data_IF_236344410231
#
_entry.id   IF_236344410231
#
_cell.length_a   1.000
_cell.length_b   1.000
_cell.length_c   1.000
_cell.angle_alpha   90.00
_cell.angle_beta   90.00
_cell.angle_gamma   90.00
#
_symmetry.space_group_name_H-M   'P 1'
#
loop_
_entity.id
_entity.type
_entity.pdbx_description
1 polymer ?
#
# COMPACT_ATOMS: atom_id res chain seq x y z
N UNK A 1 -33.73 -29.55 20.73
CA UNK A 1 -32.84 -28.80 21.41
C UNK A 1 -31.62 -28.92 20.02
N UNK A 2 -31.49 -28.04 19.20
CA UNK A 2 -30.02 -27.60 18.33
C UNK A 2 -29.13 -26.93 19.19
N UNK A 3 -27.92 -27.32 19.64
CA UNK A 3 -27.32 -26.67 20.37
C UNK A 3 -26.27 -26.04 19.47
N UNK A 4 -26.45 -24.73 18.69
CA UNK A 4 -25.71 -23.83 18.29
C UNK A 4 -24.32 -23.23 18.86
N UNK A 5 -23.49 -24.01 18.39
CA UNK A 5 -22.01 -24.27 18.69
C UNK A 5 -21.55 -22.64 18.32
N UNK A 6 -21.28 -21.50 19.51
CA UNK A 6 -20.75 -20.65 18.76
C UNK A 6 -19.33 -20.58 18.65
N UNK A 7 -19.05 -19.64 16.98
CA UNK A 7 -18.12 -20.33 16.35
C UNK A 7 -16.72 -20.00 17.75
N UNK A 8 -15.20 -20.69 17.92
CA UNK A 8 -14.23 -20.72 18.59
C UNK A 8 -13.28 -18.93 18.13
N UNK A 9 -13.42 -18.15 19.04
CA UNK A 9 -12.64 -17.51 19.00
C UNK A 9 -11.18 -18.15 18.65
N UNK A 10 -10.41 -18.00 17.64
CA UNK A 10 -9.67 -18.18 16.79
C UNK A 10 -8.41 -16.91 17.31
N UNK A 11 -7.80 -18.13 18.54
CA UNK A 11 -6.70 -17.10 19.13
C UNK A 11 -5.50 -17.34 18.31
N UNK A 12 -4.48 -16.30 17.68
CA UNK A 12 -3.44 -16.22 16.98
C UNK A 12 -2.35 -17.63 17.90
N UNK A 13 -2.02 -18.21 17.02
CA UNK A 13 -0.96 -19.70 17.79
C UNK A 13 0.59 -18.55 17.67
N UNK A 14 0.90 -19.27 18.92
CA UNK A 14 1.77 -18.39 19.73
C UNK A 14 3.25 -18.00 18.66
N UNK A 15 2.86 -18.86 18.20
CA UNK A 15 4.14 -19.02 16.27
C UNK A 15 3.69 -17.68 15.80
N UNK A 16 2.37 -17.17 15.44
CA UNK A 16 2.29 -15.81 14.52
C UNK A 16 2.74 -14.90 15.38
N UNK A 17 2.95 -15.13 16.76
CA UNK A 17 3.36 -13.76 17.85
C UNK A 17 4.75 -13.93 17.62
N UNK A 18 5.95 -14.81 17.34
CA UNK A 18 7.16 -15.31 16.97
C UNK A 18 7.24 -14.63 15.88
N UNK A 19 7.00 -14.20 14.63
CA UNK A 19 6.61 -13.54 13.38
C UNK A 19 6.97 -12.33 13.80
N UNK A 20 6.49 -11.41 14.46
CA UNK A 20 6.89 -10.27 14.96
C UNK A 20 7.72 -10.23 15.81
N UNK A 21 8.42 -10.78 16.25
CA UNK A 21 10.32 -11.15 16.69
C UNK A 21 10.94 -10.77 15.83
N UNK A 22 10.90 -11.02 14.44
CA UNK A 22 11.82 -11.24 13.21
C UNK A 22 11.37 -9.79 12.07
N UNK A 23 9.94 -9.39 12.34
CA UNK A 23 9.78 -8.49 11.35
C UNK A 23 10.37 -6.78 11.74
N UNK A 24 10.93 -6.58 12.85
CA UNK A 24 11.77 -5.31 13.45
C UNK A 24 13.52 -5.49 13.08
N UNK A 25 13.87 -6.57 13.29
CA UNK A 25 15.10 -6.94 12.81
C UNK A 25 15.04 -7.40 11.29
N UNK A 26 14.24 -8.12 10.58
CA UNK A 26 14.25 -7.62 8.89
C UNK A 26 14.28 -6.36 8.84
N UNK A 27 13.36 -5.71 9.07
CA UNK A 27 12.66 -3.82 8.60
C UNK A 27 14.32 -3.00 8.81
N UNK A 28 14.94 -3.88 9.79
CA UNK A 28 16.51 -2.91 10.24
C UNK A 28 17.37 -3.03 9.25
N UNK A 29 17.46 -4.66 9.23
CA UNK A 29 18.61 -5.26 8.01
C UNK A 29 18.61 -5.09 6.75
N UNK A 30 16.89 -4.16 6.26
CA UNK A 30 16.53 -3.79 5.32
C UNK A 30 17.27 -2.53 5.06
N UNK A 31 16.67 -1.71 5.72
CA UNK A 31 17.56 -0.82 5.54
C UNK A 31 18.78 0.13 5.97
N UNK A 32 19.24 -1.27 6.63
CA UNK A 32 20.77 -0.94 6.86
C UNK A 32 21.26 -1.74 5.44
N UNK A 33 21.01 -2.41 4.99
CA UNK A 33 21.31 -2.98 3.65
C UNK A 33 21.58 -1.78 2.45
N UNK A 34 20.43 -1.30 2.22
CA UNK A 34 19.93 0.13 1.47
C UNK A 34 20.83 0.91 1.66
N UNK A 35 21.11 1.59 2.84
CA UNK A 35 21.98 2.73 3.24
C UNK A 35 22.98 2.53 3.23
N UNK A 36 23.81 1.16 3.22
CA UNK A 36 25.42 0.64 3.87
C UNK A 36 26.18 0.61 2.55
N UNK A 37 25.03 0.21 1.04
CA UNK A 37 25.50 0.08 0.12
C UNK A 37 24.74 0.87 -0.89
N UNK A 38 25.37 2.15 -1.59
CA UNK A 38 24.47 3.47 -2.38
C UNK A 38 23.77 2.73 -3.54
N UNK A 39 25.23 2.06 -4.17
CA UNK A 39 25.23 0.98 -5.36
C UNK A 39 23.75 0.29 -5.42
N UNK A 40 22.90 -0.29 -4.46
CA UNK A 40 21.77 -1.14 -4.27
C UNK A 40 20.85 0.22 -4.71
N UNK A 41 21.02 1.50 -3.56
CA UNK A 41 20.22 2.12 -3.80
C UNK A 41 19.45 3.03 -5.78
N UNK A 42 20.74 3.48 -5.66
CA UNK A 42 21.16 3.87 -6.93
C UNK A 42 20.78 3.47 -8.63
N UNK A 43 20.56 2.35 -8.23
CA UNK A 43 20.24 0.96 -9.07
C UNK A 43 18.85 1.19 -9.37
N UNK A 44 17.94 1.61 -8.58
CA UNK A 44 16.55 1.48 -8.34
C UNK A 44 16.12 0.41 -8.13
N UNK A 45 16.97 -0.54 -7.81
CA UNK A 45 16.47 -2.45 -7.10
C UNK A 45 15.09 -1.88 -6.32
N UNK A 46 15.53 -1.26 -5.06
CA UNK A 46 14.77 -1.02 -3.67
C UNK A 46 13.39 -0.44 -3.92
N UNK A 47 13.33 0.43 -4.81
CA UNK A 47 12.01 1.08 -5.62
C UNK A 47 11.37 -0.02 -6.66
N UNK A 48 12.01 -0.30 -7.47
CA UNK A 48 11.12 -1.67 -8.62
C UNK A 48 10.72 -2.52 -7.70
N UNK A 49 11.77 -3.25 -7.13
CA UNK A 49 11.68 -4.41 -6.49
C UNK A 49 9.65 -3.74 -5.02
N UNK A 50 9.58 -2.50 -4.54
CA UNK A 50 8.61 -2.23 -3.63
C UNK A 50 7.35 -2.05 -4.80
N UNK A 51 7.22 -1.67 -6.24
CA UNK A 51 6.13 -2.02 -6.69
C UNK A 51 5.99 -3.13 -7.39
N UNK A 52 6.54 -4.08 -7.63
CA UNK A 52 6.31 -5.34 -7.86
C UNK A 52 6.04 -6.18 -6.52
N UNK A 53 6.59 -6.08 -5.59
CA UNK A 53 5.57 -6.60 -4.12
C UNK A 53 4.21 -6.57 -3.94
N UNK A 54 4.45 -4.93 -4.10
CA UNK A 54 2.61 -4.31 -4.02
C UNK A 54 1.77 -4.89 -5.22
N UNK A 55 1.87 -5.05 -6.02
CA UNK A 55 1.09 -5.81 -7.66
C UNK A 55 1.43 -6.88 -7.06
N UNK A 56 2.69 -7.91 -7.27
CA UNK A 56 2.18 -9.55 -6.34
C UNK A 56 1.62 -9.64 -5.08
N UNK A 57 1.40 -8.44 -4.41
CA UNK A 57 0.85 -8.98 -2.80
C UNK A 57 -0.64 -8.43 -3.40
N UNK A 58 -0.69 -7.98 -4.15
CA UNK A 58 -2.57 -7.85 -4.46
C UNK A 58 -3.04 -8.91 -5.27
N UNK A 59 -1.89 -9.27 -6.36
CA UNK A 59 -2.87 -10.47 -7.01
C UNK A 59 -2.85 -11.32 -6.23
N UNK A 60 -1.83 -11.71 -5.59
CA UNK A 60 -2.13 -12.91 -4.74
C UNK A 60 -3.05 -13.14 -3.46
N UNK A 61 -3.33 -11.60 -3.01
CA UNK A 61 -3.66 -11.36 -1.70
C UNK A 61 -5.66 -11.99 -2.24
N UNK A 62 -6.26 -11.05 -3.76
CA UNK A 62 -7.18 -10.95 -4.45
C UNK A 62 -7.40 -12.43 -4.28
N UNK A 63 -6.19 -13.15 -5.16
CA UNK A 63 -6.65 -14.73 -5.71
C UNK A 63 -6.71 -15.78 -4.18
N UNK A 64 -5.93 -15.92 -3.48
CA UNK A 64 -5.99 -16.31 -1.88
C UNK A 64 -7.57 -16.33 -1.08
N UNK A 65 -7.92 -14.91 -1.48
CA UNK A 65 -9.30 -14.48 -1.02
C UNK A 65 -10.64 -15.10 -1.59
N UNK A 66 -10.12 -14.95 -3.22
CA UNK A 66 -11.65 -16.01 -3.73
C UNK A 66 -11.87 -17.20 -3.48
N UNK A 67 -10.55 -17.98 -3.31
CA UNK A 67 -10.21 -19.26 -3.16
C UNK A 67 -11.34 -19.38 -1.59
N UNK A 68 -11.55 -18.78 -0.98
CA UNK A 68 -12.57 -19.29 0.02
C UNK A 68 -14.00 -18.69 0.18
N UNK A 69 -14.04 -18.11 -1.21
CA UNK A 69 -15.88 -17.97 -1.64
C UNK A 69 -16.30 -19.21 -2.06
N UNK A 70 -17.80 -19.21 -2.25
CA UNK A 70 -18.36 -19.91 -2.80
C UNK A 70 -18.70 -19.94 -4.25
N UNK A 71 -18.04 -19.33 -4.76
CA UNK A 71 -18.07 -18.60 -6.51
C UNK A 71 -17.50 -20.10 -7.07
N UNK A 72 -17.86 -20.39 -8.02
CA UNK A 72 -17.59 -20.93 -9.40
C UNK A 72 -16.28 -20.67 -9.82
N UNK A 73 -15.32 -21.77 -10.32
CA UNK A 73 -14.13 -21.63 -10.49
C UNK A 73 -14.00 -20.42 -11.91
N UNK A 74 -15.11 -20.77 -12.53
CA UNK A 74 -14.80 -19.30 -13.72
C UNK A 74 -15.52 -18.06 -12.89
N UNK A 75 -16.05 -17.88 -12.20
CA UNK A 75 -16.35 -16.41 -11.38
C UNK A 75 -15.39 -16.54 -10.49
N UNK A 76 -14.39 -16.68 -10.05
CA UNK A 76 -13.82 -16.48 -9.62
C UNK A 76 -12.42 -16.01 -10.32
N UNK A 77 -12.08 -16.83 -11.39
CA UNK A 77 -10.96 -16.47 -12.59
C UNK A 77 -11.22 -14.92 -13.31
N UNK A 78 -12.95 -14.61 -13.58
CA UNK A 78 -13.47 -13.54 -13.97
C UNK A 78 -12.97 -12.30 -13.26
N UNK A 79 -13.60 -12.50 -12.06
CA UNK A 79 -13.76 -11.52 -10.68
C UNK A 79 -11.75 -11.24 -10.32
N UNK A 80 -10.78 -12.24 -10.76
CA UNK A 80 -9.74 -11.95 -10.44
C UNK A 80 -9.46 -10.96 -11.39
N UNK A 81 -9.49 -11.27 -13.21
CA UNK A 81 -8.88 -10.74 -14.19
C UNK A 81 -9.56 -9.24 -14.29
N UNK A 82 -10.99 -9.12 -14.41
CA UNK A 82 -11.81 -7.72 -14.21
C UNK A 82 -11.03 -6.73 -12.89
N UNK A 83 -10.16 -7.06 -11.91
CA UNK A 83 -9.12 -6.31 -10.84
C UNK A 83 -8.26 -6.43 -11.44
N UNK A 84 -7.25 -6.89 -11.52
CA UNK A 84 -6.08 -7.25 -12.07
C UNK A 84 -5.51 -6.98 -13.56
N UNK A 85 -6.29 -6.89 -14.39
CA UNK A 85 -6.11 -6.57 -15.83
C UNK A 85 -6.15 -4.86 -15.63
N UNK A 86 -7.30 -3.99 -15.00
CA UNK A 86 -6.92 -2.38 -14.98
C UNK A 86 -5.77 -2.33 -14.21
N UNK A 87 -5.10 -2.75 -12.82
CA UNK A 87 -4.32 -2.59 -11.76
C UNK A 87 -2.52 -3.02 -12.90
N UNK A 88 -2.87 -4.16 -13.35
CA UNK A 88 -1.39 -4.39 -14.37
C UNK A 88 -1.50 -3.01 -15.45
N UNK A 89 -2.42 -3.16 -16.13
CA UNK A 89 -3.13 -1.93 -16.95
C UNK A 89 -2.18 -0.52 -16.48
N UNK A 90 -2.71 -0.31 -15.58
CA UNK A 90 -1.90 0.82 -14.87
C UNK A 90 -0.09 1.40 -14.56
N UNK A 91 -0.24 0.01 -13.94
CA UNK A 91 1.25 -0.08 -13.31
C UNK A 91 1.96 0.01 -14.34
N UNK A 92 2.13 -0.59 -15.93
CA UNK A 92 2.69 -0.92 -17.07
C UNK A 92 2.47 0.61 -17.99
N UNK A 93 1.30 1.46 -17.22
CA UNK A 93 0.98 2.70 -18.10
C UNK A 93 2.15 3.42 -17.50
N UNK A 94 1.75 3.51 -16.23
CA UNK A 94 2.80 4.64 -15.04
C UNK A 94 4.02 4.43 -15.11
N UNK A 95 4.60 3.08 -15.43
CA UNK A 95 5.97 2.85 -15.96
C UNK A 95 6.48 2.76 -17.31
N UNK A 96 5.54 3.12 -18.28
CA UNK A 96 6.07 3.36 -19.79
C UNK A 96 5.91 4.58 -19.60
N UNK A 97 5.22 5.39 -18.83
CA UNK A 97 5.32 6.98 -18.66
C UNK A 97 6.44 6.90 -18.11
N UNK A 98 6.83 6.72 -16.69
CA UNK A 98 8.61 7.32 -16.18
C UNK A 98 9.38 7.27 -17.18
N UNK A 99 9.42 6.02 -17.78
CA UNK A 99 10.31 5.75 -18.74
C UNK A 99 10.85 6.79 -19.76
N UNK A 100 9.78 7.07 -19.93
CA UNK A 100 9.47 8.44 -20.90
C UNK A 100 9.72 9.57 -20.82
N UNK A 101 10.12 9.76 -19.64
CA UNK A 101 10.30 11.03 -18.63
C UNK A 101 8.66 11.90 -18.76
N UNK A 102 7.84 11.27 -18.91
CA UNK A 102 6.55 12.16 -18.66
C UNK A 102 6.17 13.00 -17.42
N UNK A 103 6.50 12.14 -16.52
CA UNK A 103 6.55 13.06 -15.29
C UNK A 103 7.71 14.39 -15.09
N UNK A 104 8.53 14.38 -15.95
CA UNK A 104 9.74 15.39 -15.65
C UNK A 104 8.39 16.74 -16.16
N UNK A 105 9.09 17.81 -15.05
CA UNK A 105 8.79 18.66 -14.77
C UNK A 105 9.06 19.63 -15.84
N UNK A 106 9.86 19.24 -16.66
CA UNK A 106 10.09 20.05 -17.72
C UNK A 106 9.45 19.95 -19.47
N UNK A 107 8.59 18.81 -19.32
CA UNK A 107 8.45 17.91 -19.73
C UNK A 107 7.15 17.74 -20.52
N UNK A 108 6.11 18.26 -19.84
CA UNK A 108 4.89 18.55 -19.98
C UNK A 108 3.84 19.64 -19.24
N UNK A 109 3.54 20.76 -19.38
CA UNK A 109 2.33 21.18 -18.77
C UNK A 109 0.69 20.31 -18.31
N UNK A 110 0.49 19.52 -18.46
CA UNK A 110 0.10 18.61 -17.95
C UNK A 110 0.46 18.14 -16.64
N UNK A 111 -0.86 18.12 -15.74
CA UNK A 111 -0.13 17.30 -14.05
C UNK A 111 -0.46 15.83 -13.95
N UNK A 112 0.59 15.39 -14.46
CA UNK A 112 0.65 13.71 -15.09
C UNK A 112 1.04 13.16 -13.52
N UNK A 113 1.69 13.59 -12.56
CA UNK A 113 2.05 13.26 -11.16
C UNK A 113 0.24 13.16 -10.87
N UNK A 114 -0.15 13.92 -10.43
CA UNK A 114 -1.54 14.05 -9.60
C UNK A 114 -2.51 13.33 -10.35
N UNK A 115 -2.65 13.08 -11.71
CA UNK A 115 -2.95 12.49 -12.62
C UNK A 115 -3.18 11.19 -12.10
N UNK A 116 -1.82 10.94 -12.30
CA UNK A 116 -1.24 9.44 -11.76
C UNK A 116 -1.52 8.45 -10.37
N UNK A 117 -1.50 10.02 -9.51
CA UNK A 117 -2.23 9.39 -7.85
C UNK A 117 -3.73 9.81 -7.93
N UNK A 118 -4.60 10.17 -8.45
CA UNK A 118 -5.74 10.66 -8.36
C UNK A 118 -7.21 9.69 -9.57
N UNK A 119 -6.37 9.53 -10.75
CA UNK A 119 -7.29 8.84 -11.31
C UNK A 119 -7.53 7.01 -11.15
N UNK A 120 -6.43 6.39 -10.47
CA UNK A 120 -7.06 5.27 -10.19
C UNK A 120 -7.89 5.31 -8.78
N UNK A 121 -7.95 6.19 -8.04
CA UNK A 121 -8.58 6.16 -7.48
C UNK A 121 -10.28 6.48 -7.80
N UNK A 122 -10.36 7.73 -8.54
CA UNK A 122 -11.60 8.17 -8.81
C UNK A 122 -12.57 6.74 -10.20
N UNK A 123 -11.30 5.82 -10.54
CA UNK A 123 -12.09 5.14 -11.30
C UNK A 123 -11.93 3.42 -11.36
N UNK A 124 -11.00 3.40 -9.73
CA UNK A 124 -11.26 2.31 -9.25
C UNK A 124 -11.82 1.93 -7.86
N UNK A 125 -12.43 2.94 -7.12
CA UNK A 125 -12.64 2.82 -6.20
C UNK A 125 -14.48 2.74 -6.01
N UNK A 126 -14.91 3.72 -6.93
CA UNK A 126 -15.94 3.37 -7.28
C UNK A 126 -16.86 1.70 -7.89
N UNK A 127 -16.20 1.28 -8.53
CA UNK A 127 -16.04 -0.39 -8.68
C UNK A 127 -16.05 -1.26 -7.65
N UNK A 128 -14.83 -1.01 -6.79
CA UNK A 128 -14.79 -1.87 -6.02
C UNK A 128 -15.03 -1.88 -4.66
N UNK A 129 -15.56 -0.62 -4.31
CA UNK A 129 -16.27 -0.36 -2.92
C UNK A 129 -18.18 -0.19 -2.98
N UNK A 130 -18.65 -0.52 -4.43
CA UNK A 130 -20.02 -0.60 -4.50
C UNK A 130 -20.75 -2.20 -4.64
N UNK A 131 -19.43 -2.98 -5.52
CA UNK A 131 -19.93 -3.93 -6.26
C UNK A 131 -20.21 -5.54 -4.94
N UNK A 132 -21.56 -6.19 -5.15
CA UNK A 132 -21.44 -6.79 -4.60
C UNK A 132 -20.90 -8.55 -4.47
N UNK A 133 -20.06 -8.69 -5.89
CA UNK A 133 -19.35 -9.30 -5.84
C UNK A 133 -17.80 -9.67 -4.96
N UNK A 134 -17.57 -8.23 -4.64
CA UNK A 134 -16.35 -7.49 -3.87
C UNK A 134 -16.70 -8.19 -2.66
N UNK A 135 -17.93 -7.55 -2.13
CA UNK A 135 -18.60 -7.79 -0.54
C UNK A 135 -18.29 -9.38 -0.71
N UNK A 136 -18.87 -10.47 -1.48
CA UNK A 136 -18.53 -11.74 -1.49
C UNK A 136 -17.11 -12.59 -0.86
N UNK A 137 -16.23 -11.77 -1.77
CA UNK A 137 -14.71 -11.62 -1.60
C UNK A 137 -14.29 -11.37 0.24
N UNK A 138 -14.76 -9.89 0.00
CA UNK A 138 -14.56 -9.64 1.55
C UNK A 138 -15.22 -10.06 2.50
N UNK A 139 -16.14 -10.46 2.84
CA UNK A 139 -16.75 -11.43 3.63
C UNK A 139 -15.85 -12.85 3.83
N UNK A 140 -15.77 -13.45 2.74
CA UNK A 140 -15.36 -14.79 2.58
C UNK A 140 -13.36 -14.97 3.04
N UNK A 141 -12.69 -13.91 2.93
CA UNK A 141 -11.72 -13.79 3.13
C UNK A 141 -11.03 -13.07 4.83
N UNK A 142 -10.22 -13.84 5.46
CA UNK A 142 -9.66 -13.41 6.79
C UNK A 142 -9.66 -11.89 6.71
N UNK A 143 -10.21 -11.54 8.23
CA UNK A 143 -9.95 -9.97 8.83
C UNK A 143 -8.83 -9.29 8.72
N UNK A 144 -7.44 -9.96 8.92
CA UNK A 144 -6.24 -9.39 8.85
C UNK A 144 -5.39 -9.35 7.78
N UNK A 145 -6.08 -9.96 6.17
CA UNK A 145 -5.63 -10.29 5.03
C UNK A 145 -5.42 -8.97 4.89
N UNK A 146 -6.65 -7.68 4.44
CA UNK A 146 -5.90 -6.28 3.66
C UNK A 146 -4.92 -5.69 4.73
N UNK A 147 -4.92 -5.99 5.93
CA UNK A 147 -4.22 -5.41 7.24
C UNK A 147 -2.88 -5.81 6.97
N UNK A 148 -2.15 -7.07 6.56
CA UNK A 148 -1.46 -7.67 6.44
C UNK A 148 -0.61 -7.15 4.97
N UNK A 149 -1.53 -7.15 4.30
CA UNK A 149 -1.11 -7.01 2.93
C UNK A 149 0.10 -5.43 3.03
N UNK A 150 -0.39 -4.71 3.66
CA UNK A 150 0.12 -3.53 3.35
C UNK A 150 1.79 -3.87 4.59
N UNK A 151 2.22 -4.91 4.85
CA UNK A 151 3.25 -4.71 5.19
C UNK A 151 4.48 -4.55 3.86
N UNK A 152 4.25 -4.50 2.80
CA UNK A 152 5.51 -3.99 1.58
C UNK A 152 5.95 -2.72 2.11
N UNK A 153 4.43 -2.27 2.65
CA UNK A 153 5.04 -0.25 3.15
C UNK A 153 6.58 0.00 3.84
N UNK A 154 7.03 -1.47 4.35
CA UNK A 154 8.29 -1.26 5.09
C UNK A 154 9.40 -0.69 3.89
N UNK A 155 8.98 -1.22 2.36
CA UNK A 155 10.21 -0.94 1.62
C UNK A 155 10.13 0.74 1.29
N UNK A 156 8.93 1.14 1.55
CA UNK A 156 8.93 3.13 1.46
C UNK A 156 9.91 3.54 2.26
N UNK A 157 10.53 2.84 3.02
CA UNK A 157 12.06 3.45 3.77
C UNK A 157 13.57 3.27 3.16
N UNK A 158 12.84 2.92 2.15
CA UNK A 158 14.08 3.53 0.58
C UNK A 158 14.15 5.38 0.64
N UNK A 159 13.25 5.59 0.46
CA UNK A 159 12.89 7.43 0.76
C UNK A 159 13.78 8.33 2.38
N UNK A 160 14.03 7.38 3.05
CA UNK A 160 14.85 7.80 4.37
C UNK A 160 16.44 7.44 4.03
N UNK A 161 16.70 6.41 2.91
CA UNK A 161 17.90 6.01 2.88
C UNK A 161 18.52 7.40 1.63
N UNK A 162 17.59 7.50 1.14
CA UNK A 162 17.63 8.32 -0.30
C UNK A 162 18.02 9.57 0.40
N UNK A 163 17.19 10.44 1.86
CA UNK A 163 17.49 11.65 1.90
C UNK A 163 18.73 11.48 2.37
N UNK A 164 19.01 10.57 3.28
CA UNK A 164 20.53 10.06 4.32
C UNK A 164 21.39 10.46 3.31
N UNK A 165 21.08 10.21 1.97
CA UNK A 165 22.50 10.37 1.09
C UNK A 165 22.11 12.04 -0.41
N UNK A 166 21.51 12.25 0.14
CA UNK A 166 21.43 13.64 -0.28
C UNK A 166 20.41 13.46 -1.63
N UNK A 167 19.32 12.44 -2.13
CA UNK A 167 19.11 12.15 -2.91
C UNK A 167 17.66 13.00 -2.69
N UNK A 168 16.96 13.04 -1.97
CA UNK A 168 16.04 13.00 -1.58
C UNK A 168 15.63 14.35 -0.43
N UNK A 169 14.91 15.52 -0.48
CA UNK A 169 14.41 16.54 0.77
C UNK A 169 14.50 15.65 1.54
N UNK A 170 14.96 16.10 2.98
CA UNK A 170 14.25 15.85 4.42
C UNK A 170 12.30 15.89 4.27
N UNK A 171 12.33 17.02 3.65
CA UNK A 171 11.06 17.82 3.86
C UNK A 171 10.06 16.83 3.56
N UNK A 172 10.43 15.86 2.41
CA UNK A 172 9.34 15.05 1.83
C UNK A 172 9.87 13.41 2.67
N UNK A 173 10.82 13.31 2.31
CA UNK A 173 11.25 12.08 2.66
C UNK A 173 11.36 11.03 4.41
N UNK A 174 11.49 12.47 4.93
CA UNK A 174 11.17 12.18 6.21
C UNK A 174 9.75 11.72 7.10
N UNK A 175 8.99 12.52 6.90
CA UNK A 175 7.67 11.98 7.11
C UNK A 175 7.19 11.25 6.34
N UNK A 176 7.26 11.10 4.80
CA UNK A 176 6.72 9.79 3.94
C UNK A 176 7.51 8.56 4.11
N UNK A 177 8.48 8.73 4.87
CA UNK A 177 9.94 7.04 4.67
C UNK A 177 9.26 6.61 6.32
N UNK A 178 9.48 7.50 6.89
CA UNK A 178 9.00 7.11 8.73
C UNK A 178 7.26 6.79 8.57
N UNK A 179 6.34 7.34 8.23
CA UNK A 179 4.96 7.04 7.94
C UNK A 179 4.75 5.64 7.53
N UNK A 180 5.59 5.26 5.83
CA UNK A 180 5.68 3.79 5.44
C UNK A 180 6.33 2.90 6.11
N UNK A 181 7.12 2.88 6.73
CA UNK A 181 7.69 1.98 7.65
C UNK A 181 6.90 1.73 9.03
N UNK A 182 6.64 3.10 9.04
CA UNK A 182 5.48 2.69 11.08
C UNK A 182 4.26 2.25 10.12
N UNK A 183 3.41 2.63 8.99
CA UNK A 183 2.45 1.93 9.03
C UNK A 183 2.48 0.35 8.54
N UNK A 184 3.96 -0.31 7.82
CA UNK A 184 3.88 -1.48 7.75
C UNK A 184 4.57 -2.46 8.87
N UNK A 185 4.84 -1.99 9.49
CA UNK A 185 5.74 -2.54 10.83
C UNK A 185 4.35 -2.86 11.94
N UNK A 186 3.61 -1.59 11.93
CA UNK A 186 2.39 -1.72 12.51
C UNK A 186 1.07 -3.07 12.21
N UNK A 187 1.34 -3.35 10.47
CA UNK A 187 0.39 -3.88 9.66
C UNK A 187 0.42 -5.28 10.65
N UNK A 188 1.09 -5.84 11.24
CA UNK A 188 1.29 -7.58 11.76
C UNK A 188 0.37 -7.54 12.54
N UNK A 189 1.06 -6.33 14.04
CA UNK A 189 -0.11 -6.89 15.05
C UNK A 189 -1.39 -6.02 14.58
N UNK A 190 -1.97 -5.25 14.05
CA UNK A 190 -3.07 -4.70 13.73
C UNK A 190 -3.96 -5.92 12.73
N UNK A 191 -2.55 -6.93 12.35
CA UNK A 191 -3.56 -7.90 11.60
C UNK A 191 -4.33 -8.84 12.35
N UNK A 192 -3.34 -9.42 13.54
CA UNK A 192 -3.42 -10.20 14.56
C UNK A 192 -4.35 -9.84 15.22
N UNK A 193 -4.76 -8.57 15.66
CA UNK A 193 -5.34 -8.38 16.81
C UNK A 193 -7.00 -7.91 15.90
N UNK A 194 -6.92 -7.93 14.69
CA UNK A 194 -8.63 -8.00 14.05
C UNK A 194 -8.99 -9.27 14.09
N UNK A 195 -7.80 -10.45 13.50
CA UNK A 195 -7.88 -11.57 13.63
C UNK A 195 -8.50 -12.50 14.86
N UNK A 196 -8.81 -12.03 16.21
CA UNK A 196 -9.44 -12.13 17.43
C UNK A 196 -10.40 -12.39 16.94
N UNK A 197 -11.30 -11.57 16.24
CA UNK A 197 -12.55 -11.49 16.09
C UNK A 197 -13.16 -10.39 17.38
N UNK A 198 -12.63 -9.78 18.37
CA UNK A 198 -13.11 -9.04 19.53
C UNK A 198 -13.21 -7.06 18.65
N UNK A 199 -14.06 -6.76 19.61
CA UNK A 199 -14.27 -5.25 19.32
C UNK A 199 -13.03 -4.30 19.48
N UNK A 200 -11.88 -4.61 21.02
CA UNK A 200 -10.83 -4.23 20.77
C UNK A 200 -9.85 -4.43 19.19
N UNK A 201 -9.84 -5.72 18.96
CA UNK A 201 -9.45 -6.13 17.70
C UNK A 201 -9.93 -5.30 16.30
N UNK A 202 -11.07 -4.92 15.99
CA UNK A 202 -11.52 -4.47 15.02
C UNK A 202 -11.37 -2.70 15.60
N UNK A 203 -11.23 -2.03 16.38
CA UNK A 203 -11.04 -0.41 16.82
C UNK A 203 -9.43 -0.74 16.10
N UNK A 204 -8.71 -1.58 17.14
CA UNK A 204 -7.44 -1.19 16.13
C UNK A 204 -6.96 -1.61 15.33
N UNK A 205 -7.52 -2.42 13.83
CA UNK A 205 -7.30 -2.47 12.51
C UNK A 205 -7.93 -0.91 12.05
N UNK A 206 -9.24 -0.45 12.98
CA UNK A 206 -9.43 0.55 11.97
C UNK A 206 -8.84 2.21 12.06
N UNK A 207 -8.11 1.87 13.38
CA UNK A 207 -6.97 2.71 13.88
C UNK A 207 -6.06 2.86 12.51
N UNK A 208 -5.56 1.67 12.95
CA UNK A 208 -4.19 1.90 11.73
C UNK A 208 -4.63 1.89 10.26
N UNK A 209 -5.78 1.26 10.42
CA UNK A 209 -6.35 1.88 8.86
C UNK A 209 -6.19 3.66 8.66
N UNK A 210 -6.83 4.29 9.51
CA UNK A 210 -6.97 5.85 9.45
C UNK A 210 -5.27 6.36 9.80
N UNK A 211 -4.37 5.44 10.30
CA UNK A 211 -3.08 6.17 10.47
C UNK A 211 -2.22 5.81 9.36
N UNK A 212 -2.60 4.95 8.83
CA UNK A 212 -2.22 4.39 7.22
C UNK A 212 -2.75 5.34 6.15
N UNK A 213 -3.76 5.92 6.10
CA UNK A 213 -4.52 6.89 4.82
C UNK A 213 -3.67 8.61 5.06
N UNK A 214 -3.75 8.60 6.29
CA UNK A 214 -3.42 9.78 7.06
C UNK A 214 -1.48 9.79 6.57
N UNK A 215 -0.63 9.01 6.72
CA UNK A 215 0.27 9.00 6.45
C UNK A 215 0.93 9.39 4.94
N UNK A 216 -0.32 8.16 3.98
CA UNK A 216 -0.48 8.71 2.58
C UNK A 216 -0.52 10.02 2.50
N UNK A 217 -1.95 10.91 3.07
CA UNK A 217 -1.91 12.45 2.86
C UNK A 217 -1.02 13.28 3.06
N UNK A 218 -0.18 12.92 4.02
CA UNK A 218 0.83 14.02 4.58
C UNK A 218 2.15 13.19 3.54
N UNK A 219 2.33 12.15 2.76
CA UNK A 219 3.38 11.62 2.24
C UNK A 219 2.91 12.96 0.16
N UNK A 220 1.73 12.63 -0.35
CA UNK A 220 0.76 13.37 -1.08
C UNK A 220 1.62 14.71 -1.04
N UNK A 221 0.71 15.20 0.20
CA UNK A 221 0.62 16.76 0.56
C UNK A 221 2.24 17.55 0.40
N UNK A 222 3.19 16.40 1.53
CA UNK A 222 4.64 16.74 1.18
C UNK A 222 5.37 16.72 -0.32
N UNK A 223 5.28 15.76 -0.97
CA UNK A 223 5.58 15.88 -2.23
C UNK A 223 5.07 16.62 -3.34
N UNK A 224 3.83 17.08 -3.13
CA UNK A 224 2.99 18.48 -3.95
C UNK A 224 3.78 19.61 -3.79
N UNK A 225 3.57 20.11 -2.38
CA UNK A 225 4.15 21.21 -1.55
C UNK A 225 5.88 21.32 -1.42
N UNK A 226 6.40 20.69 -2.06
CA UNK A 226 7.96 20.33 -2.66
C UNK A 226 8.70 20.65 -3.45
N UNK A 227 7.64 19.78 -4.71
CA UNK A 227 7.95 19.63 -5.65
C UNK A 227 7.86 20.82 -7.10
N UNK A 228 8.41 21.25 -7.51
CA UNK A 228 8.44 22.31 -8.76
C UNK A 228 6.96 22.42 -9.18
N UNK A 229 6.69 23.40 -9.28
CA UNK A 229 4.32 23.68 -9.41
C UNK A 229 4.25 24.35 -9.38
N UNK A 230 2.70 25.21 -9.74
CA UNK A 230 2.14 26.17 -8.69
C UNK A 230 1.69 25.85 -7.64
N UNK A 231 1.74 24.78 -6.77
CA UNK A 231 1.46 24.16 -5.67
C UNK A 231 2.81 24.29 -4.99
N UNK A 232 3.73 24.73 -5.40
CA UNK A 232 5.25 24.62 -4.46
C UNK A 232 5.14 25.63 -3.33
N UNK A 233 5.59 25.29 -2.14
CA UNK A 233 5.38 25.98 -0.81
C UNK A 233 6.80 25.96 -0.32
N UNK A 234 7.60 25.33 -0.65
CA UNK A 234 8.98 24.27 0.04
C UNK A 234 9.67 24.24 -1.36
N UNK A 235 10.83 25.08 -1.70
CA UNK A 235 12.23 24.67 -2.52
C UNK A 235 13.29 24.43 -1.77
N UNK A 236 13.38 22.78 -1.74
CA UNK A 236 14.50 22.20 -1.13
C UNK A 236 15.50 22.81 -1.75
N UNK A 237 16.90 22.20 -1.28
CA UNK A 237 18.32 21.98 -1.75
C UNK A 237 18.13 21.20 -2.96
N UNK A 238 17.68 19.80 -2.77
CA UNK A 238 17.46 18.97 -3.62
C UNK A 238 15.99 18.41 -4.18
N UNK A 239 16.16 18.16 -5.36
CA UNK A 239 14.65 17.85 -6.65
C UNK A 239 13.78 16.54 -5.19
N UNK A 240 12.87 17.09 -5.27
CA UNK A 240 11.58 16.38 -4.82
C UNK A 240 11.43 15.31 -5.71
N UNK A 241 10.57 14.38 -5.21
CA UNK A 241 10.14 13.14 -5.58
C UNK A 241 9.33 13.50 -6.78
N UNK A 242 8.27 14.71 -6.82
CA UNK A 242 7.59 15.19 -7.82
C UNK A 242 8.12 15.80 -9.12
N UNK A 243 9.73 15.31 -9.12
CA UNK A 243 10.81 16.32 -10.29
C UNK A 243 9.78 15.17 -11.12
N UNK A 244 9.80 13.80 -11.00
CA UNK A 244 9.31 12.80 -11.92
C UNK A 244 10.05 11.35 -12.33
N UNK A 245 11.44 11.87 -11.38
CA UNK A 245 12.49 10.82 -11.81
C UNK A 245 12.35 9.31 -11.50
N UNK A 246 12.71 8.79 -12.75
CA UNK A 246 12.86 7.53 -12.38
C UNK A 246 13.36 6.61 -11.91
N UNK A 247 13.59 5.64 -11.09
CA UNK A 247 11.94 5.35 -10.58
C UNK A 247 11.04 5.45 -9.54
N UNK A 248 11.67 6.49 -8.71
CA UNK A 248 11.26 6.95 -7.94
C UNK A 248 9.72 7.03 -8.40
N UNK A 249 9.69 8.19 -8.80
CA UNK A 249 7.84 8.52 -9.54
C UNK A 249 7.01 7.52 -9.60
N UNK A 250 7.65 6.07 -9.18
CA UNK A 250 6.19 5.27 -9.52
C UNK A 250 5.68 4.43 -8.03
N UNK A 251 6.22 4.78 -7.37
CA UNK A 251 5.90 4.89 -5.87
C UNK A 251 4.65 5.57 -5.66
N UNK A 252 4.69 6.93 -5.92
CA UNK A 252 3.67 7.72 -6.00
C UNK A 252 2.82 7.81 -7.10
N UNK A 253 3.03 7.17 -7.99
CA UNK A 253 2.38 7.04 -9.92
C UNK A 253 1.25 5.50 -9.21
N UNK A 254 1.92 4.52 -8.68
CA UNK A 254 1.22 3.22 -8.78
C UNK A 254 1.24 2.97 -6.99
N UNK A 255 1.72 2.80 -6.35
CA UNK A 255 2.29 2.20 -5.10
C UNK A 255 0.80 2.97 -3.60
N UNK A 256 1.10 4.38 -3.97
CA UNK A 256 0.32 5.40 -3.13
C UNK A 256 -1.57 5.20 -3.40
N UNK A 257 -1.81 5.38 -4.97
CA UNK A 257 -3.04 5.14 -5.08
C UNK A 257 -3.81 3.41 -4.68
N UNK A 258 -2.52 2.52 -5.04
CA UNK A 258 -3.15 1.14 -4.59
C UNK A 258 -3.27 0.82 -2.91
N UNK A 259 -2.12 1.34 -2.35
CA UNK A 259 -2.05 1.39 -0.64
C UNK A 259 -3.58 2.20 -0.14
N UNK A 260 -3.90 3.10 -1.25
CA UNK A 260 -5.28 4.13 -0.22
C UNK A 260 -6.71 3.00 -0.59
N UNK A 261 -6.39 2.20 -1.90
CA UNK A 261 -7.81 1.43 -2.38
C UNK A 261 -7.35 0.16 -1.26
N UNK A 262 -6.33 -0.54 -0.89
CA UNK A 262 -6.43 -1.39 0.02
C UNK A 262 -7.07 -1.39 1.47
N UNK A 263 -5.94 0.43 1.92
CA UNK A 263 -6.93 0.96 3.03
C UNK A 263 -8.26 1.01 3.30
N UNK A 264 -9.05 1.57 1.84
CA UNK A 264 -10.38 1.47 1.34
C UNK A 264 -11.67 0.24 1.59
N UNK A 265 -11.06 -1.22 1.37
CA UNK A 265 -11.36 -2.16 1.33
C UNK A 265 -11.13 -2.71 2.38
N UNK A 266 -10.32 -2.69 3.25
CA UNK A 266 -10.30 -3.49 5.01
C UNK A 266 -11.18 -2.57 5.64
N UNK A 267 -11.01 -1.17 5.68
CA UNK A 267 -12.70 -0.05 6.48
C UNK A 267 -13.50 -1.10 5.71
N UNK A 268 -14.29 -1.09 4.32
CA UNK A 268 -15.27 -1.93 3.84
C UNK A 268 -15.24 -3.13 4.84
N UNK A 269 -14.61 -3.91 4.90
CA UNK A 269 -14.30 -5.12 4.97
C UNK A 269 -14.88 -5.47 6.82
N UNK A 270 -14.54 -3.97 7.69
CA UNK A 270 -14.24 -3.99 8.88
C UNK A 270 -15.67 -3.47 9.12
N UNK A 271 -16.42 -2.64 8.32
CA UNK A 271 -17.71 -2.32 8.74
C UNK A 271 -18.65 -3.17 8.56
N UNK A 272 -18.71 -4.05 7.26
CA UNK A 272 -19.50 -5.77 7.13
C UNK A 272 -19.26 -6.53 8.27
N UNK A 273 -18.17 -6.63 8.91
CA UNK A 273 -18.08 -7.48 9.98
C UNK A 273 -18.57 -6.96 11.24
N UNK A 274 -19.40 -5.43 11.46
CA UNK A 274 -20.17 -4.66 12.49
C UNK A 274 -21.03 -5.06 12.45
N UNK A 275 -21.56 -5.25 11.52
CA UNK A 275 -23.39 -4.93 11.12
C UNK A 275 -24.10 -6.95 11.25
N UNK A 276 -22.96 -7.84 10.76
CA UNK A 276 -23.41 -9.07 10.86
C UNK A 276 -23.21 -9.63 12.53
#
# INVERSE_FOLDING_TARGET
>A
MTTDTVPSTVVPSGDAWRGLLWLAPLTALWLLLIFTFPAIQASGVPTTAHQLAAHGLIALGLWLGLEKTTLTPGQRRVTWLVVMIPDTLWLVTAWSAAINGVFDTDASSLPALPAAIFLPLIIGAPPLLLSKRIDQVLDAMPAGWLVALQLYRIFGGWALAAWLHGALPGAFAVPAGIGDVLTGLLALPAALAVATGTVGGRRAATLWNILGLTDLAVAVTMGVITSPGPAQLIVPDVQSIGAGAYPGVLTPAFVVPSSILLHMLSLRQLRRRNRG
#
